data_IF_811348635898
#
_entry.id   IF_811348635898
#
_cell.length_a   1.000
_cell.length_b   1.000
_cell.length_c   1.000
_cell.angle_alpha   90.00
_cell.angle_beta   90.00
_cell.angle_gamma   90.00
#
_symmetry.space_group_name_H-M   'P 1'
#
loop_
_entity.id
_entity.type
_entity.pdbx_description
1 polymer ?
#
# COMPACT_ATOMS: atom_id res chain seq x y z
N UNK A 1 19.95 5.54 13.06
CA UNK A 1 21.35 4.25 13.11
C UNK A 1 20.77 2.80 13.38
N UNK A 2 20.26 2.79 13.86
CA UNK A 2 19.95 1.68 14.57
C UNK A 2 19.38 0.10 13.67
N UNK A 3 17.90 0.89 12.82
CA UNK A 3 17.44 0.15 11.58
C UNK A 3 18.14 -0.12 10.96
N UNK A 4 18.77 0.75 10.03
CA UNK A 4 19.57 0.75 8.82
C UNK A 4 21.13 -0.63 9.41
N UNK A 5 21.85 -0.88 10.42
CA UNK A 5 22.68 -1.90 10.57
C UNK A 5 21.67 -3.01 10.54
N UNK A 6 20.42 -2.81 11.21
CA UNK A 6 19.75 -4.22 11.92
C UNK A 6 19.39 -4.47 10.13
N UNK A 7 19.03 -3.99 9.12
CA UNK A 7 18.87 -4.47 8.23
C UNK A 7 19.56 -5.18 7.45
N UNK A 8 20.83 -4.33 7.11
CA UNK A 8 22.23 -4.75 6.48
C UNK A 8 22.81 -6.05 7.29
N UNK A 9 22.23 -6.36 8.43
CA UNK A 9 22.96 -7.40 8.83
C UNK A 9 22.05 -8.58 8.60
N UNK A 10 20.81 -8.36 8.41
CA UNK A 10 19.63 -9.29 8.31
C UNK A 10 19.92 -9.90 6.97
N UNK A 11 20.23 -8.71 6.19
CA UNK A 11 20.15 -8.89 4.57
C UNK A 11 21.65 -10.21 4.37
N UNK A 12 23.01 -9.52 4.99
CA UNK A 12 24.36 -10.51 5.12
C UNK A 12 23.93 -11.48 5.59
N UNK A 13 23.08 -11.96 6.68
CA UNK A 13 23.02 -13.30 6.87
C UNK A 13 22.13 -14.23 5.98
N UNK A 14 20.65 -13.59 6.07
CA UNK A 14 20.32 -14.29 4.25
C UNK A 14 20.53 -14.41 2.95
N UNK A 15 21.53 -13.53 2.81
CA UNK A 15 21.37 -13.19 1.01
C UNK A 15 23.18 -12.94 0.85
N UNK A 16 23.86 -13.79 -0.27
CA UNK A 16 25.38 -13.66 -0.61
C UNK A 16 25.95 -11.92 -1.23
N UNK A 17 24.55 -11.20 -2.02
CA UNK A 17 24.78 -10.29 -2.31
C UNK A 17 23.82 -9.31 -2.04
N UNK A 18 24.14 -8.57 -1.61
CA UNK A 18 23.03 -7.29 -0.84
C UNK A 18 22.91 -5.94 -1.94
N UNK A 19 21.51 -6.60 -2.71
CA UNK A 19 21.05 -5.93 -3.92
C UNK A 19 19.96 -5.32 -3.38
N UNK A 20 18.79 -4.54 -4.37
CA UNK A 20 17.78 -3.69 -4.11
C UNK A 20 16.69 -4.68 -3.63
N UNK A 21 16.49 -6.23 -4.40
CA UNK A 21 15.59 -7.13 -3.85
C UNK A 21 15.80 -8.04 -2.10
N UNK A 22 17.45 -8.09 -2.39
CA UNK A 22 17.42 -8.42 -0.77
C UNK A 22 17.08 -7.91 0.00
N UNK A 23 16.99 -6.42 0.11
CA UNK A 23 16.65 -5.45 1.03
C UNK A 23 15.01 -5.08 1.12
N UNK A 24 14.26 -5.43 -0.17
CA UNK A 24 12.84 -5.53 0.12
C UNK A 24 12.25 -6.56 1.07
N UNK A 25 12.71 -7.72 0.24
CA UNK A 25 12.48 -8.85 0.83
C UNK A 25 13.03 -9.56 2.18
N UNK A 26 14.17 -8.43 2.82
CA UNK A 26 14.29 -8.65 3.92
C UNK A 26 13.92 -7.40 4.85
N UNK A 27 12.67 -7.12 4.79
CA UNK A 27 12.21 -5.58 5.52
C UNK A 27 10.78 -5.73 5.13
N UNK A 28 10.40 -6.84 4.44
CA UNK A 28 8.97 -7.28 4.14
C UNK A 28 8.56 -5.83 3.43
N UNK A 29 8.94 -4.34 3.14
CA UNK A 29 8.31 -3.85 2.65
C UNK A 29 8.04 -3.45 0.74
N UNK A 30 6.87 -3.06 0.41
CA UNK A 30 5.98 -3.19 -0.55
C UNK A 30 7.57 -2.37 -1.18
N UNK A 31 7.12 -3.17 -2.63
CA UNK A 31 8.40 -2.13 -3.92
C UNK A 31 7.13 -1.11 -4.16
N UNK A 32 8.07 -0.25 -4.21
CA UNK A 32 7.46 0.97 -5.06
C UNK A 32 6.51 0.94 -6.10
N UNK A 33 7.29 -0.53 -7.02
CA UNK A 33 6.49 -0.72 -8.27
C UNK A 33 4.79 -1.26 -8.06
N UNK A 34 4.84 -2.42 -6.78
CA UNK A 34 3.81 -3.17 -6.65
C UNK A 34 2.77 -1.88 -5.96
N UNK A 35 2.88 -0.90 -5.10
CA UNK A 35 2.19 -0.08 -4.74
C UNK A 35 1.47 0.72 -6.01
N UNK A 36 2.37 1.03 -6.86
CA UNK A 36 2.24 1.40 -8.21
C UNK A 36 0.97 0.99 -9.20
N UNK A 37 1.45 -0.33 -9.00
CA UNK A 37 0.34 -1.39 -9.64
C UNK A 37 -1.11 -1.51 -8.96
N UNK A 38 -1.21 -1.05 -7.63
CA UNK A 38 -2.28 -1.28 -6.63
C UNK A 38 -2.49 0.15 -6.93
N UNK A 39 -2.37 0.73 -6.73
CA UNK A 39 -2.90 2.30 -7.29
C UNK A 39 -3.60 2.11 -8.72
N UNK A 40 -2.93 1.70 -9.70
CA UNK A 40 -3.77 1.80 -10.84
C UNK A 40 -4.64 1.05 -10.92
N UNK A 41 -4.53 -0.49 -10.54
CA UNK A 41 -5.75 -1.15 -10.63
C UNK A 41 -6.95 -0.21 -9.18
N UNK A 42 -6.66 0.26 -8.32
CA UNK A 42 -7.71 0.72 -7.73
C UNK A 42 -7.92 1.79 -8.64
N UNK A 43 -7.73 2.83 -9.42
CA UNK A 43 -8.43 3.65 -10.25
C UNK A 43 -9.02 3.23 -11.47
N UNK A 44 -8.32 2.29 -11.90
CA UNK A 44 -9.01 1.55 -13.44
C UNK A 44 -9.73 0.97 -13.70
N UNK A 45 -9.41 -0.47 -12.70
CA UNK A 45 -10.12 -1.57 -12.74
C UNK A 45 -11.43 -1.30 -11.75
N UNK A 46 -12.14 -2.81 -12.23
CA UNK A 46 -13.59 -2.77 -11.67
C UNK A 46 -13.21 -3.02 -9.70
N UNK A 47 -13.98 -2.90 -8.80
CA UNK A 47 -14.23 -2.86 -7.74
C UNK A 47 -13.49 -4.79 -7.13
N UNK A 48 -14.23 -5.37 -8.03
CA UNK A 48 -14.23 -6.76 -7.34
C UNK A 48 -12.90 -7.36 -8.39
N UNK A 49 -12.40 -6.59 -9.09
CA UNK A 49 -11.21 -6.87 -9.89
C UNK A 49 -10.07 -6.30 -8.92
N UNK A 50 -10.23 -5.37 -8.80
CA UNK A 50 -9.02 -4.96 -7.80
C UNK A 50 -9.09 -5.65 -6.78
N UNK A 51 -10.33 -5.83 -5.90
CA UNK A 51 -9.98 -6.44 -4.38
C UNK A 51 -9.65 -8.06 -5.09
N UNK A 52 -9.34 -8.73 -5.97
CA UNK A 52 -8.90 -9.91 -5.87
C UNK A 52 -7.86 -9.82 -6.18
N UNK A 53 -6.95 -8.63 -7.31
CA UNK A 53 -5.92 -8.50 -7.50
C UNK A 53 -4.66 -7.77 -6.22
N UNK A 54 -5.24 -7.30 -5.60
CA UNK A 54 -5.10 -6.50 -4.56
C UNK A 54 -4.47 -7.82 -3.22
N UNK A 55 -5.24 -8.71 -3.19
CA UNK A 55 -5.47 -9.82 -2.18
C UNK A 55 -4.60 -10.36 -2.68
N UNK A 56 -4.26 -11.16 -3.95
CA UNK A 56 -3.17 -11.95 -4.81
C UNK A 56 -1.86 -11.36 -4.09
N UNK A 57 -1.81 -9.90 -4.57
CA UNK A 57 -0.44 -9.47 -4.25
C UNK A 57 -0.08 -9.40 -3.26
N UNK A 58 -1.07 -9.24 -2.04
CA UNK A 58 -0.71 -9.49 -0.78
C UNK A 58 -0.34 -10.57 0.18
N UNK A 59 -1.00 -11.64 -0.68
CA UNK A 59 -0.96 -13.07 -0.02
C UNK A 59 0.52 -13.72 -0.65
N UNK A 60 1.03 -13.49 -1.89
CA UNK A 60 1.86 -13.93 -3.17
C UNK A 60 3.25 -12.96 -2.36
N UNK A 61 3.51 -11.84 -1.71
CA UNK A 61 4.36 -11.37 -1.56
C UNK A 61 4.33 -10.71 0.12
N UNK A 62 3.41 -11.32 0.84
CA UNK A 62 3.53 -11.28 2.18
C UNK A 62 3.03 -9.53 2.93
N UNK A 63 2.79 -8.94 2.25
CA UNK A 63 2.41 -7.41 2.81
C UNK A 63 1.66 -6.95 3.65
N UNK A 64 1.67 -6.86 4.29
CA UNK A 64 0.56 -5.87 5.30
C UNK A 64 0.11 -4.97 4.40
N UNK A 65 -1.30 -4.57 4.95
CA UNK A 65 -2.26 -3.72 4.39
C UNK A 65 -1.29 -2.51 5.17
N UNK A 66 -1.38 -1.75 6.25
CA UNK A 66 -0.32 -0.99 6.49
C UNK A 66 0.88 -0.38 6.40
N UNK A 67 1.59 -1.61 5.53
CA UNK A 67 2.59 -0.78 4.85
C UNK A 67 2.68 0.04 3.42
N UNK A 68 1.53 -1.17 3.06
CA UNK A 68 0.61 -0.60 1.83
C UNK A 68 0.06 0.73 1.23
N UNK A 69 -0.57 1.05 2.70
CA UNK A 69 -1.29 2.35 2.87
C UNK A 69 -0.34 3.66 3.31
N UNK A 70 0.70 3.30 4.19
CA UNK A 70 1.58 4.47 4.14
C UNK A 70 2.64 4.77 2.86
N UNK A 71 2.46 3.62 2.25
CA UNK A 71 3.57 3.95 1.21
C UNK A 71 2.14 4.68 -0.31
N UNK A 72 1.23 4.07 0.17
CA UNK A 72 0.44 4.39 -1.34
C UNK A 72 0.44 6.96 -0.60
N UNK A 73 0.57 6.89 0.48
CA UNK A 73 0.27 8.49 0.37
C UNK A 73 1.17 9.32 -0.23
N UNK A 74 2.47 8.58 -0.37
CA UNK A 74 3.47 9.14 -1.39
C UNK A 74 3.00 9.20 -2.67
N UNK A 75 2.30 8.52 -3.06
CA UNK A 75 1.95 8.19 -4.86
C UNK A 75 0.32 9.05 -4.87
N UNK A 76 -0.67 9.14 -3.92
CA UNK A 76 -1.57 10.30 -3.71
C UNK A 76 -1.37 11.60 -3.90
N UNK A 77 -0.11 11.80 -3.22
CA UNK A 77 0.48 13.46 -3.21
C UNK A 77 0.99 13.34 -4.69
N UNK A 78 1.83 12.72 -5.49
CA UNK A 78 2.17 12.99 -6.42
C UNK A 78 1.20 12.97 -7.24
N UNK A 79 0.09 12.46 -7.24
CA UNK A 79 -1.53 12.98 -8.39
C UNK A 79 -2.01 14.22 -8.26
N UNK A 80 -2.12 14.70 -9.09
CA UNK A 80 -2.86 15.80 -9.40
C UNK A 80 -4.44 15.75 -9.19
N UNK A 81 -4.91 15.41 -8.16
CA UNK A 81 -6.64 15.15 -7.54
C UNK A 81 -6.87 16.74 -7.17
N UNK A 82 -8.40 16.62 -7.74
CA UNK A 82 -9.27 17.61 -7.25
C UNK A 82 -8.89 17.98 -5.56
N UNK A 83 -9.24 19.09 -5.72
CA UNK A 83 -8.67 19.07 -3.69
C UNK A 83 -9.97 18.49 -2.95
N UNK A 84 -11.14 18.28 -3.40
CA UNK A 84 -11.74 17.79 -2.55
C UNK A 84 -12.14 16.27 -2.73
N UNK A 85 -11.13 16.20 -3.88
CA UNK A 85 -11.17 14.19 -4.12
C UNK A 85 -9.92 14.28 -2.97
N UNK A 86 -8.81 14.53 -3.18
CA UNK A 86 -7.47 14.61 -2.56
C UNK A 86 -7.97 14.77 -1.26
N UNK A 87 -8.77 15.47 -0.41
CA UNK A 87 -9.29 15.73 1.17
C UNK A 87 -9.79 14.11 1.62
N UNK A 88 -10.91 13.81 0.69
CA UNK A 88 -11.65 12.66 0.93
C UNK A 88 -11.02 11.49 0.77
N UNK A 89 -10.08 11.41 0.17
CA UNK A 89 -8.88 10.15 0.10
C UNK A 89 -7.91 10.16 1.57
N UNK A 90 -7.72 10.98 1.53
CA UNK A 90 -6.53 11.51 3.04
C UNK A 90 -6.92 11.07 3.88
N UNK A 91 -8.53 11.47 4.50
CA UNK A 91 -9.26 11.23 5.06
C UNK A 91 -9.77 10.03 5.28
N UNK A 92 -10.40 9.40 4.50
CA UNK A 92 -10.46 7.78 4.18
C UNK A 92 -9.13 6.80 5.15
N UNK A 93 -8.36 7.36 4.01
CA UNK A 93 -6.98 6.89 4.37
C UNK A 93 -6.71 6.65 5.89
N UNK A 94 -6.21 7.55 6.38
CA UNK A 94 -6.22 7.97 7.84
C UNK A 94 -7.05 7.85 8.93
N UNK A 95 -8.06 7.38 8.40
CA UNK A 95 -9.39 6.47 9.19
C UNK A 95 -9.26 4.88 9.10
N UNK A 96 -8.41 4.51 8.14
CA UNK A 96 -8.32 2.79 7.44
C UNK A 96 -7.51 2.41 8.97
N UNK A 97 -6.13 3.47 8.54
CA UNK A 97 -4.73 3.28 9.21
C UNK A 97 -5.35 3.31 10.87
N UNK A 98 -5.69 4.17 11.24
CA UNK A 98 -6.05 4.50 12.48
C UNK A 98 -6.58 2.87 13.31
N UNK A 99 -7.88 2.35 12.42
CA UNK A 99 -8.77 0.87 12.47
C UNK A 99 -7.67 -0.06 12.44
N UNK A 100 -6.65 -0.18 11.27
CA UNK A 100 -6.02 -0.86 11.36
C UNK A 100 -4.85 -1.39 12.68
N UNK A 101 -4.23 0.02 12.79
CA UNK A 101 -3.29 0.26 14.00
C UNK A 101 -4.43 -0.09 15.45
N UNK A 102 -5.66 -0.12 15.18
CA UNK A 102 -6.66 -0.56 16.49
C UNK A 102 -6.66 -2.42 16.55
N UNK A 103 -6.50 -3.00 15.37
CA UNK A 103 -6.50 -4.47 15.02
C UNK A 103 -7.52 -4.90 14.30
N UNK A 104 -8.29 -3.92 13.57
CA UNK A 104 -9.48 -4.35 12.99
C UNK A 104 -9.15 -5.11 11.85
N UNK A 105 -9.90 -5.71 11.11
CA UNK A 105 -10.04 -6.93 10.17
C UNK A 105 -9.20 -6.01 8.69
N UNK A 106 -7.76 -6.75 8.13
CA UNK A 106 -7.03 -6.07 7.29
C UNK A 106 -8.46 -6.75 5.81
N UNK A 107 -8.88 -7.47 5.55
CA UNK A 107 -10.16 -7.70 5.14
C UNK A 107 -10.83 -7.18 4.58
N UNK A 108 -11.54 -6.59 5.48
CA UNK A 108 -12.34 -5.19 5.73
C UNK A 108 -11.95 -3.83 5.31
N UNK A 109 -10.70 -3.57 5.88
CA UNK A 109 -10.23 -2.63 5.75
C UNK A 109 -9.93 -2.20 4.15
N UNK A 110 -9.18 -3.64 3.70
CA UNK A 110 -8.66 -3.50 2.15
C UNK A 110 -9.89 -2.93 1.40
N UNK A 111 -11.09 -3.75 1.62
CA UNK A 111 -12.54 -3.17 0.70
C UNK A 111 -12.77 -1.69 0.79
N UNK A 112 -12.82 -1.29 1.96
CA UNK A 112 -12.62 -0.30 2.38
C UNK A 112 -12.12 1.47 1.56
N UNK A 113 -11.05 0.41 1.31
CA UNK A 113 -9.51 1.18 0.87
C UNK A 113 -9.94 1.48 -0.64
N UNK A 114 -10.14 0.46 -0.91
CA UNK A 114 -10.67 0.34 -2.75
C UNK A 114 -12.24 0.98 -3.17
N UNK A 115 -12.95 0.78 -1.98
CA UNK A 115 -14.20 1.32 -2.04
C UNK A 115 -13.93 3.30 -2.29
N UNK A 116 -12.99 3.70 -1.26
CA UNK A 116 -12.52 4.88 -0.98
C UNK A 116 -11.87 5.61 -2.39
N UNK A 117 -11.28 4.97 -3.07
CA UNK A 117 -10.57 5.08 -4.25
C UNK A 117 -11.40 5.24 -5.80
N UNK A 118 -12.80 3.98 -5.36
CA UNK A 118 -13.59 4.07 -6.15
C UNK A 118 -14.54 5.77 -5.99
N UNK A 119 -15.23 5.57 -4.71
CA UNK A 119 -15.77 7.52 -4.71
C UNK A 119 -14.97 7.88 -5.14
N UNK A 120 -13.67 8.28 -5.16
CA UNK A 120 -12.85 9.49 -5.13
C UNK A 120 -12.44 9.68 -6.55
N UNK A 121 -12.55 8.72 -7.67
CA UNK A 121 -12.41 8.57 -9.07
C UNK A 121 -14.06 9.60 -9.17
N UNK A 122 -14.97 8.82 -8.65
CA UNK A 122 -16.51 9.51 -9.45
C UNK A 122 -16.29 10.76 -8.67
N UNK A 123 -15.41 11.57 -7.54
CA UNK A 123 -15.98 12.63 -7.36
C UNK A 123 -14.80 13.87 -8.28
N UNK A 124 -14.18 13.11 -8.88
CA UNK A 124 -12.63 13.82 -9.83
C UNK A 124 -13.30 13.80 -11.37
N UNK A 125 -14.39 13.02 -11.28
CA UNK A 125 -14.81 13.04 -12.91
C UNK A 125 -15.90 14.22 -13.37
#
# INVERSE_FOLDING_TARGET
>A
MRRVLNILQGCHSAYDVIDKDAVYNCTGQPRPEDVQNILDSMLNDEYSVALDYISKIKNNHGLALQDIITSLLEFVNAIDFPDQTRIFIIDKMSDIEYKLGNGASERTQLSALIGAFKVAVELAA
#
